data_IF_439948598737
#
_entry.id   IF_439948598737
#
_cell.length_a   1.000
_cell.length_b   1.000
_cell.length_c   1.000
_cell.angle_alpha   90.00
_cell.angle_beta   90.00
_cell.angle_gamma   90.00
#
_symmetry.space_group_name_H-M   'P 1'
#
loop_
_entity.id
_entity.type
_entity.pdbx_description
1 polymer ?
#
# COMPACT_ATOMS: atom_id res chain seq x y z
N UNK A 1 -6.33 17.75 -0.47
CA UNK A 1 -7.16 16.71 0.18
C UNK A 1 -8.16 17.08 0.91
N UNK A 2 -9.30 16.41 0.56
CA UNK A 2 -10.61 16.83 1.31
C UNK A 2 -10.88 17.06 2.84
N UNK A 3 -10.91 15.84 2.89
CA UNK A 3 -10.22 15.12 4.59
C UNK A 3 -10.08 13.93 4.50
N UNK A 4 -9.69 13.85 6.13
CA UNK A 4 -8.79 12.80 6.31
C UNK A 4 -9.38 12.54 7.90
N UNK A 5 -9.94 11.26 8.64
CA UNK A 5 -10.33 10.58 9.28
C UNK A 5 -10.14 9.59 9.84
N UNK A 6 -9.74 9.21 11.14
CA UNK A 6 -9.82 8.11 12.13
C UNK A 6 -10.89 7.76 12.75
N UNK A 7 -10.72 6.06 12.16
CA UNK A 7 -11.83 5.29 12.87
C UNK A 7 -11.26 4.47 14.18
N UNK A 8 -12.37 4.79 15.12
CA UNK A 8 -12.20 4.65 16.99
C UNK A 8 -12.16 3.00 16.70
N UNK A 9 -13.32 2.06 16.61
CA UNK A 9 -13.64 1.19 16.41
C UNK A 9 -13.13 -0.40 15.31
N UNK A 10 -14.09 -0.19 14.50
CA UNK A 10 -14.26 -0.64 13.10
C UNK A 10 -14.28 0.31 11.85
N UNK A 11 -13.98 -1.01 10.91
CA UNK A 11 -13.96 -0.40 9.49
C UNK A 11 -14.78 -1.04 7.96
N UNK A 12 -15.87 -0.90 8.80
CA UNK A 12 -17.12 -1.60 8.37
C UNK A 12 -17.62 -0.50 7.25
N UNK A 13 -18.14 -1.14 6.14
CA UNK A 13 -18.80 -0.39 5.05
C UNK A 13 -19.45 0.69 5.35
N UNK A 14 -20.74 0.30 6.80
CA UNK A 14 -21.43 1.38 7.05
C UNK A 14 -20.69 2.09 7.49
N UNK A 15 -19.75 2.15 8.53
CA UNK A 15 -18.87 3.13 9.28
C UNK A 15 -18.06 4.45 8.51
N UNK A 16 -17.70 3.71 7.49
CA UNK A 16 -16.81 4.49 6.30
C UNK A 16 -17.94 5.18 5.91
N UNK A 17 -19.27 4.84 5.53
CA UNK A 17 -20.51 5.25 4.82
C UNK A 17 -21.26 6.89 5.72
N UNK A 18 -20.99 6.23 6.79
CA UNK A 18 -21.38 7.53 7.93
C UNK A 18 -20.72 8.80 7.80
N UNK A 19 -19.16 8.51 7.85
CA UNK A 19 -18.14 9.12 8.30
C UNK A 19 -18.24 9.79 7.18
N UNK A 20 -17.99 9.64 5.40
CA UNK A 20 -18.68 10.46 4.81
C UNK A 20 -19.84 11.17 4.38
N UNK A 21 -20.73 10.35 4.80
CA UNK A 21 -21.95 11.06 4.59
C UNK A 21 -21.49 12.42 5.86
N UNK A 22 -21.58 12.00 7.01
CA UNK A 22 -21.20 13.21 8.00
C UNK A 22 -20.42 14.64 8.06
N UNK A 23 -19.40 14.27 6.38
CA UNK A 23 -18.71 14.99 6.48
C UNK A 23 -19.24 15.76 4.57
N UNK A 24 -20.00 15.18 4.26
CA UNK A 24 -20.89 16.02 3.06
C UNK A 24 -22.06 16.94 3.76
N UNK A 25 -22.78 16.37 4.45
CA UNK A 25 -23.73 16.94 5.74
C UNK A 25 -23.26 18.20 6.20
N UNK A 26 -22.21 18.12 7.12
CA UNK A 26 -21.38 19.12 7.62
C UNK A 26 -21.45 20.39 6.95
N UNK A 27 -20.78 19.98 5.14
CA UNK A 27 -20.04 20.58 4.95
C UNK A 27 -20.69 21.67 3.26
N UNK A 28 -22.30 20.87 3.91
CA UNK A 28 -23.47 20.95 3.08
C UNK A 28 -23.36 20.88 1.31
N UNK A 29 -22.40 19.68 1.00
CA UNK A 29 -22.38 19.05 -0.12
C UNK A 29 -23.55 18.34 -0.48
N UNK A 30 -24.34 18.70 -1.23
CA UNK A 30 -25.35 17.94 -2.22
C UNK A 30 -24.46 16.56 -2.45
N UNK A 31 -25.27 15.39 -2.01
CA UNK A 31 -25.31 13.94 -2.63
C UNK A 31 -24.49 13.95 -4.19
N UNK A 32 -26.09 14.72 -4.89
CA UNK A 32 -25.70 14.66 -6.40
C UNK A 32 -24.51 14.90 -7.20
N UNK A 33 -23.89 16.12 -6.24
CA UNK A 33 -22.64 16.50 -6.87
C UNK A 33 -21.50 15.22 -6.97
N UNK A 34 -21.74 14.38 -5.95
CA UNK A 34 -20.72 13.11 -6.26
C UNK A 34 -21.04 12.40 -7.57
N UNK A 35 -20.24 12.64 -8.33
CA UNK A 35 -20.08 12.09 -10.02
C UNK A 35 -19.75 11.24 -10.09
N UNK A 36 -18.64 10.67 -9.14
CA UNK A 36 -17.64 9.53 -9.75
C UNK A 36 -17.09 9.15 -8.01
N UNK A 37 -17.24 8.01 -7.72
CA UNK A 37 -16.61 7.57 -6.41
C UNK A 37 -15.28 6.61 -7.13
N UNK A 38 -14.05 6.79 -6.53
CA UNK A 38 -13.01 5.60 -7.03
C UNK A 38 -12.39 5.18 -5.40
N UNK A 39 -12.62 3.54 -5.35
CA UNK A 39 -12.13 2.56 -4.14
C UNK A 39 -10.99 1.54 -4.54
N UNK A 40 -10.43 1.41 -3.61
CA UNK A 40 -9.97 -0.01 -3.70
C UNK A 40 -10.68 -1.03 -4.17
N UNK A 41 -10.28 -2.59 -4.03
CA UNK A 41 -11.38 -3.88 -4.25
C UNK A 41 -11.53 -3.96 -2.85
N UNK A 42 -11.74 -3.41 -1.40
CA UNK A 42 -11.58 -4.39 -0.33
C UNK A 42 -13.25 -4.17 -0.14
N UNK A 43 -13.96 -5.70 0.05
CA UNK A 43 -15.74 -5.74 0.35
C UNK A 43 -15.99 -4.32 1.16
N UNK A 44 -15.54 -4.31 2.28
CA UNK A 44 -16.09 -3.24 2.80
C UNK A 44 -16.30 -1.63 1.62
N UNK A 45 -15.36 -1.31 0.63
CA UNK A 45 -16.19 -0.25 -0.36
C UNK A 45 -16.59 -0.96 -1.17
N UNK A 46 -15.96 -1.76 -2.13
CA UNK A 46 -16.84 -2.12 -3.41
C UNK A 46 -17.84 -3.27 -3.11
N UNK A 47 -17.95 -4.03 -2.05
CA UNK A 47 -19.32 -4.97 -1.88
C UNK A 47 -20.64 -4.94 -2.90
N UNK A 48 -20.47 -5.96 -3.42
CA UNK A 48 -21.63 -5.80 -4.30
C UNK A 48 -23.02 -5.46 -3.42
N UNK A 49 -23.26 -5.68 -2.50
CA UNK A 49 -24.55 -5.86 -1.37
C UNK A 49 -24.28 -5.00 -0.64
N UNK A 50 -23.77 -5.03 0.24
CA UNK A 50 -22.89 -4.53 1.72
C UNK A 50 -21.41 -3.04 1.95
N UNK A 51 -21.45 -2.96 0.37
CA UNK A 51 -20.16 -2.09 0.36
C UNK A 51 -20.56 -0.28 0.54
N UNK A 52 -19.63 0.36 1.13
CA UNK A 52 -19.81 1.82 1.18
C UNK A 52 -20.17 2.44 -0.21
N UNK A 53 -19.60 1.90 -0.93
CA UNK A 53 -19.74 2.83 -2.55
C UNK A 53 -21.43 2.10 -3.15
N UNK A 54 -21.81 0.85 -2.72
CA UNK A 54 -23.18 0.57 -2.81
C UNK A 54 -24.12 1.70 -1.80
N UNK A 55 -24.09 2.01 -0.80
CA UNK A 55 -25.10 2.56 0.19
C UNK A 55 -24.99 3.59 -0.29
N UNK A 56 -23.84 4.89 -0.90
CA UNK A 56 -23.51 5.93 -1.53
C UNK A 56 -24.21 5.86 -3.15
N UNK A 57 -24.25 4.81 -3.86
CA UNK A 57 -24.99 4.44 -5.11
C UNK A 57 -26.16 4.59 -5.06
N UNK A 58 -26.82 3.97 -3.97
CA UNK A 58 -28.22 4.04 -3.99
C UNK A 58 -28.82 5.19 -3.27
N UNK A 59 -28.06 6.60 -2.92
CA UNK A 59 -28.62 7.01 -2.53
C UNK A 59 -28.48 8.32 -3.71
N UNK A 60 -27.25 8.52 -4.47
CA UNK A 60 -27.04 8.69 -5.36
C UNK A 60 -27.22 7.72 -6.71
N UNK A 61 -28.16 7.64 -7.39
CA UNK A 61 -28.15 6.58 -8.15
C UNK A 61 -27.09 6.99 -9.74
N UNK A 62 -26.63 8.09 -10.23
CA UNK A 62 -26.00 8.56 -10.92
C UNK A 62 -24.41 8.72 -10.51
N UNK A 63 -24.20 8.65 -9.46
CA UNK A 63 -22.56 8.57 -9.16
C UNK A 63 -21.83 7.41 -10.31
N UNK A 64 -21.11 7.30 -10.44
CA UNK A 64 -19.98 6.38 -11.03
C UNK A 64 -19.17 5.92 -9.71
N UNK A 65 -19.22 4.64 -9.86
CA UNK A 65 -18.49 3.47 -9.38
C UNK A 65 -16.55 3.10 -9.96
N UNK A 66 -15.85 3.82 -9.68
CA UNK A 66 -14.64 3.37 -9.86
C UNK A 66 -13.90 2.52 -9.09
N UNK A 67 -13.36 0.81 -9.55
CA UNK A 67 -12.59 0.61 -9.24
C UNK A 67 -11.37 1.12 -8.90
N UNK A 68 -10.38 1.13 -8.25
CA UNK A 68 -8.86 1.74 -8.44
C UNK A 68 -8.00 0.62 -9.41
N UNK A 69 -7.69 1.35 -10.65
CA UNK A 69 -6.90 1.11 -11.62
C UNK A 69 -5.64 0.69 -11.03
N UNK A 70 -5.18 1.31 -10.46
CA UNK A 70 -3.92 1.14 -9.84
C UNK A 70 -4.33 -0.21 -8.73
N UNK A 71 -4.81 -0.42 -8.13
CA UNK A 71 -4.92 -1.98 -7.48
C UNK A 71 -5.52 -3.11 -8.30
N UNK A 72 -6.40 -2.80 -9.52
CA UNK A 72 -6.25 -3.65 -10.51
C UNK A 72 -4.91 -4.23 -10.77
N UNK A 73 -4.07 -3.61 -11.69
CA UNK A 73 -3.08 -3.16 -11.97
C UNK A 73 -2.32 -4.24 -10.86
N UNK A 74 -1.68 -3.88 -10.24
CA UNK A 74 -1.38 -4.56 -8.72
C UNK A 74 -1.88 -5.87 -8.92
N UNK A 75 -2.79 -6.31 -8.71
CA UNK A 75 -3.29 -7.78 -9.08
C UNK A 75 -3.25 -8.47 -10.40
N UNK A 76 -2.86 -7.92 -11.40
CA UNK A 76 -2.50 -8.23 -12.81
C UNK A 76 -1.06 -8.69 -12.55
N UNK A 77 -0.11 -7.77 -11.89
CA UNK A 77 0.89 -8.56 -12.33
C UNK A 77 1.55 -8.57 -11.02
N UNK A 78 1.00 -9.32 -10.08
CA UNK A 78 1.03 -10.68 -9.43
C UNK A 78 0.94 -11.90 -10.18
N UNK A 79 -0.42 -11.84 -10.82
CA UNK A 79 -0.72 -13.24 -11.43
C UNK A 79 0.05 -13.34 -13.23
N UNK A 80 0.69 -12.50 -13.46
CA UNK A 80 1.10 -12.34 -15.00
C UNK A 80 2.30 -13.05 -14.68
N UNK A 81 3.27 -13.10 -14.08
CA UNK A 81 4.52 -13.96 -13.96
C UNK A 81 4.77 -14.31 -12.37
N UNK A 82 4.10 -15.63 -12.28
CA UNK A 82 4.61 -16.38 -10.54
C UNK A 82 6.48 -16.21 -10.32
N UNK A 83 6.54 -16.64 -10.95
CA UNK A 83 8.05 -16.39 -11.17
C UNK A 83 8.55 -15.25 -10.70
N UNK A 84 8.65 -14.08 -11.51
CA UNK A 84 8.66 -12.82 -10.78
C UNK A 84 8.50 -12.58 -10.05
N UNK A 85 6.94 -12.73 -9.04
CA UNK A 85 6.38 -12.65 -8.07
C UNK A 85 6.95 -12.96 -7.18
N UNK A 86 7.26 -14.32 -6.79
CA UNK A 86 8.03 -14.86 -6.26
C UNK A 86 9.40 -14.52 -5.78
N UNK A 87 10.56 -13.90 -7.18
CA UNK A 87 11.77 -13.12 -6.93
C UNK A 87 11.11 -11.91 -5.87
N UNK A 88 10.19 -11.16 -6.29
CA UNK A 88 10.14 -10.20 -5.40
C UNK A 88 9.67 -10.01 -4.34
N UNK A 89 8.71 -11.01 -3.63
CA UNK A 89 8.50 -11.69 -2.25
C UNK A 89 9.62 -12.00 -1.83
N UNK A 90 10.83 -13.04 -2.42
CA UNK A 90 12.09 -13.23 -1.84
C UNK A 90 12.90 -11.64 -1.37
N UNK A 91 12.87 -11.06 -2.23
CA UNK A 91 13.37 -9.54 -2.29
C UNK A 91 12.44 -8.80 -0.92
N UNK A 92 11.23 -8.59 -0.70
CA UNK A 92 10.25 -7.96 0.08
C UNK A 92 10.88 -8.74 1.87
N UNK A 93 10.86 -10.19 1.55
CA UNK A 93 11.49 -10.98 2.25
C UNK A 93 12.95 -10.50 2.90
N UNK A 94 13.69 -10.29 2.65
CA UNK A 94 15.26 -10.12 2.69
C UNK A 94 15.22 -8.68 3.23
N UNK A 95 14.98 -7.63 2.27
CA UNK A 95 14.90 -6.44 2.90
C UNK A 95 14.21 -6.11 4.22
N UNK A 96 12.50 -7.24 4.78
CA UNK A 96 12.27 -6.49 5.79
C UNK A 96 12.70 -7.88 6.90
N UNK A 97 14.12 -8.56 6.86
CA UNK A 97 14.73 -9.38 7.80
C UNK A 97 15.97 -7.75 8.32
N UNK A 98 16.57 -7.78 7.74
CA UNK A 98 17.25 -6.22 7.62
C UNK A 98 16.66 -4.77 8.43
N UNK A 99 15.31 -4.69 7.80
CA UNK A 99 14.73 -3.83 8.50
C UNK A 99 13.80 -3.85 10.03
N UNK A 100 13.94 -5.51 9.94
CA UNK A 100 13.25 -5.74 11.60
C UNK A 100 13.29 -5.30 12.51
N UNK A 101 14.23 -4.45 13.07
CA UNK A 101 14.24 -3.44 14.05
C UNK A 101 15.52 -2.07 13.96
N UNK A 102 15.42 -1.35 14.53
CA UNK A 102 16.37 -0.22 14.44
C UNK A 102 17.74 -0.27 14.67
N UNK A 103 18.11 -1.63 15.19
CA UNK A 103 19.51 -1.92 15.53
C UNK A 103 20.36 -2.21 14.13
N UNK A 104 19.39 -3.44 13.58
CA UNK A 104 19.71 -4.07 12.44
C UNK A 104 19.99 -3.04 10.89
N UNK A 105 18.98 -1.81 11.28
CA UNK A 105 18.98 -1.20 10.29
C UNK A 105 20.30 0.00 10.22
N UNK A 106 20.41 0.04 11.56
CA UNK A 106 21.69 1.06 11.74
C UNK A 106 23.11 0.31 11.55
N UNK A 107 22.69 -0.96 11.97
CA UNK A 107 24.13 -1.81 11.27
C UNK A 107 24.33 -1.63 9.99
N UNK A 108 23.23 -2.21 9.36
CA UNK A 108 23.44 -2.44 7.81
C UNK A 108 23.90 -0.72 6.97
N UNK A 109 22.96 0.62 7.64
CA UNK A 109 23.45 1.77 7.38
C UNK A 109 24.85 1.71 7.43
N UNK A 110 25.70 1.80 8.54
CA UNK A 110 26.59 1.87 8.60
C UNK A 110 27.98 0.84 8.06
N UNK A 111 27.12 -0.13 7.54
CA UNK A 111 28.22 -1.29 6.64
C UNK A 111 28.11 -0.99 5.47
N UNK A 112 27.37 -0.27 4.67
CA UNK A 112 27.26 0.38 3.58
C UNK A 112 28.20 1.89 3.21
N UNK A 113 28.07 2.98 3.99
CA UNK A 113 28.42 3.81 4.13
C UNK A 113 30.78 3.38 4.74
N UNK A 114 30.54 2.54 5.01
CA UNK A 114 31.95 1.83 5.20
C UNK A 114 32.85 1.33 3.85
N UNK A 115 31.56 1.11 2.90
CA UNK A 115 31.83 0.57 1.55
C UNK A 115 31.60 1.20 0.43
N UNK A 116 31.33 2.95 0.78
CA UNK A 116 31.20 3.70 0.32
C UNK A 116 30.09 3.34 -0.62
N UNK A 117 28.90 2.81 -0.68
CA UNK A 117 28.03 2.39 -1.25
C UNK A 117 27.07 3.29 -1.83
N UNK A 118 26.94 3.71 -3.26
CA UNK A 118 25.71 4.58 -3.34
C UNK A 118 24.48 4.75 -2.28
N UNK A 119 24.04 4.12 -1.72
CA UNK A 119 22.63 4.08 -0.78
C UNK A 119 23.36 3.34 0.15
N UNK A 120 22.42 3.94 1.47
CA UNK A 120 22.74 3.68 2.93
C UNK A 120 21.81 2.91 3.31
N UNK A 121 20.64 2.99 2.76
CA UNK A 121 19.27 2.48 3.34
C UNK A 121 18.37 1.74 2.22
N UNK A 122 17.73 0.80 2.89
CA UNK A 122 16.79 -0.18 1.98
C UNK A 122 15.43 0.28 2.17
N UNK A 123 14.50 0.14 1.25
CA UNK A 123 13.32 1.18 0.93
C UNK A 123 12.26 -0.36 1.23
N UNK A 124 11.22 0.51 2.54
CA UNK A 124 10.48 -0.58 3.04
C UNK A 124 9.59 -0.97 1.67
N UNK A 125 9.22 -1.81 1.60
CA UNK A 125 7.74 -2.49 0.87
C UNK A 125 6.73 -3.06 1.77
N UNK A 126 5.69 -2.48 2.02
CA UNK A 126 4.29 -3.30 2.30
C UNK A 126 3.47 -3.65 0.66
N UNK A 127 2.79 -4.44 1.51
CA UNK A 127 1.59 -5.19 -0.01
C UNK A 127 0.50 -3.50 -0.07
N UNK A 128 0.43 -2.90 0.96
CA UNK A 128 -0.89 -1.68 1.10
C UNK A 128 -0.06 -0.91 0.16
N UNK A 129 1.09 -0.54 0.46
CA UNK A 129 2.06 0.47 -0.90
C UNK A 129 2.35 -0.14 -2.17
N UNK A 130 1.77 -0.88 -2.69
CA UNK A 130 2.34 -1.17 -3.93
C UNK A 130 3.40 -1.05 -4.85
N UNK A 131 2.87 0.61 -5.11
CA UNK A 131 3.76 1.43 -6.01
C UNK A 131 5.19 1.48 -5.59
N UNK A 132 5.72 1.15 -4.50
CA UNK A 132 7.03 0.70 -3.68
C UNK A 132 7.70 -0.48 -4.28
N UNK A 133 7.07 -1.57 -4.49
CA UNK A 133 7.33 -2.64 -4.70
C UNK A 133 8.78 -2.40 -5.87
N UNK A 134 8.35 -1.90 -7.16
CA UNK A 134 9.91 -1.35 -8.02
C UNK A 134 10.57 -0.20 -7.10
N UNK A 135 11.08 0.30 -7.33
CA UNK A 135 11.84 1.12 -5.49
C UNK A 135 12.51 0.13 -5.26
N UNK A 136 11.46 -0.61 -4.36
CA UNK A 136 12.24 -1.85 -3.63
C UNK A 136 13.29 -2.42 -3.58
N UNK A 137 12.60 -2.91 -4.85
CA UNK A 137 13.52 -4.15 -6.29
C UNK A 137 14.61 -3.49 -6.76
N UNK A 138 14.76 -2.01 -7.36
CA UNK A 138 15.64 -1.41 -7.65
C UNK A 138 16.90 -1.19 -6.55
N UNK A 139 16.23 -0.63 -5.94
CA UNK A 139 17.23 0.11 -4.56
C UNK A 139 18.21 -1.44 -3.55
N UNK A 140 17.68 -2.78 -4.13
CA UNK A 140 18.12 -3.82 -3.11
C UNK A 140 18.57 -4.09 -4.42
N UNK A 141 18.19 -4.60 -5.80
CA UNK A 141 19.82 -4.52 -6.83
C UNK A 141 21.07 -3.76 -6.69
N UNK A 142 20.55 -2.27 -6.34
CA UNK A 142 21.75 -1.20 -6.15
C UNK A 142 22.56 -1.81 -5.45
N UNK A 143 22.11 -2.27 -4.02
CA UNK A 143 22.67 -2.90 -2.82
C UNK A 143 23.09 -4.19 -3.07
N UNK A 144 22.66 -4.74 -3.94
CA UNK A 144 23.08 -6.40 -3.72
C UNK A 144 24.27 -7.14 -3.38
N UNK A 145 25.15 -6.66 -3.26
CA UNK A 145 26.39 -6.86 -3.25
C UNK A 145 26.81 -7.05 -1.29
N UNK A 146 26.37 -5.47 -1.13
CA UNK A 146 26.49 -4.82 0.15
C UNK A 146 25.30 -5.88 1.31
N UNK A 147 24.10 -6.06 0.75
CA UNK A 147 23.07 -6.73 1.18
C UNK A 147 23.62 -8.87 1.54
N UNK A 148 24.27 -8.99 0.71
CA UNK A 148 24.74 -10.80 0.20
C UNK A 148 25.68 -10.66 1.44
N UNK A 149 26.77 -9.64 1.82
CA UNK A 149 28.16 -9.49 2.42
C UNK A 149 27.59 -9.79 3.47
N UNK A 150 26.87 -8.61 3.68
CA UNK A 150 25.95 -8.03 5.45
C UNK A 150 25.50 -9.37 5.93
N UNK A 151 24.83 -9.72 5.15
CA UNK A 151 24.16 -11.08 5.19
C UNK A 151 24.41 -11.96 6.33
N UNK A 152 25.85 -12.42 5.22
CA UNK A 152 26.79 -13.89 5.72
C UNK A 152 27.12 -13.27 7.19
N UNK A 153 28.01 -11.95 7.18
CA UNK A 153 28.24 -11.33 8.41
C UNK A 153 27.33 -11.87 9.69
N UNK A 154 26.66 -11.40 9.58
CA UNK A 154 25.29 -11.14 10.47
C UNK A 154 24.01 -12.15 10.98
N UNK A 155 23.81 -12.92 10.05
CA UNK A 155 22.99 -14.28 10.43
C UNK A 155 23.60 -14.95 10.54
N UNK A 156 24.25 -15.37 11.87
CA UNK A 156 24.61 -16.74 12.81
C UNK A 156 23.38 -16.78 13.52
#
# INVERSE_FOLDING_TARGET
MLFCESFETTTTANDIYIKIKHYLDANKIPKENLLACAADGAPAMMGKNTGCLKMMKDENPNMLTVHCVIHRENLVAKKLSPVLNKILQSVIKCVNSIKRNSKSERLFKQFCINQSAEHVRLLLHTEVRWLSSGNCLKRFMELFDQITTFLVINVK
#
